data_IF_826825570088
#
_entry.id   IF_826825570088
#
_cell.length_a   1.000
_cell.length_b   1.000
_cell.length_c   1.000
_cell.angle_alpha   90.00
_cell.angle_beta   90.00
_cell.angle_gamma   90.00
#
_symmetry.space_group_name_H-M   'P 1'
#
loop_
_entity.id
_entity.type
_entity.pdbx_description
1 polymer ?
#
# COMPACT_ATOMS: atom_id res chain seq x y z
N UNK A 1 -17.52 11.40 4.85
CA UNK A 1 -16.93 11.51 3.24
C UNK A 1 -17.34 10.57 2.44
N UNK A 2 -18.36 10.85 1.33
CA UNK A 2 -18.57 9.85 0.59
C UNK A 2 -17.60 9.70 -0.58
N UNK A 3 -16.74 8.80 -0.24
CA UNK A 3 -15.40 8.25 -1.71
C UNK A 3 -16.37 7.17 -2.50
N UNK A 4 -16.23 7.87 -3.62
CA UNK A 4 -16.84 6.93 -4.79
C UNK A 4 -15.93 5.65 -4.81
N UNK A 5 -15.85 4.30 -4.49
CA UNK A 5 -14.89 3.07 -4.87
C UNK A 5 -14.14 3.76 -6.09
N UNK A 6 -13.24 2.92 -5.86
CA UNK A 6 -12.31 3.35 -7.10
C UNK A 6 -11.72 4.92 -7.79
N UNK A 7 -12.06 6.00 -6.62
CA UNK A 7 -11.52 7.21 -6.92
C UNK A 7 -10.09 7.16 -6.63
N UNK A 8 -9.81 6.43 -5.06
CA UNK A 8 -8.76 6.44 -4.98
C UNK A 8 -8.13 4.81 -4.70
N UNK A 9 -6.66 4.70 -5.17
CA UNK A 9 -6.15 3.22 -4.82
C UNK A 9 -4.97 3.67 -3.84
N UNK A 10 -5.12 2.67 -3.00
CA UNK A 10 -4.28 2.74 -1.58
C UNK A 10 -3.03 1.84 -2.11
N UNK A 11 -1.81 1.92 -2.18
CA UNK A 11 -0.85 1.07 -2.88
C UNK A 11 0.11 0.82 -1.47
N UNK A 12 0.23 -0.38 -0.85
CA UNK A 12 0.94 -1.04 0.67
C UNK A 12 1.97 -1.03 -0.22
N UNK A 13 3.31 0.30 0.54
CA UNK A 13 4.30 0.26 -0.25
C UNK A 13 5.90 -0.94 0.65
N UNK A 14 6.50 -1.60 0.35
CA UNK A 14 7.63 -1.93 0.88
C UNK A 14 8.95 -2.45 0.68
N UNK A 15 9.67 -2.46 0.96
CA UNK A 15 11.49 -2.31 0.64
C UNK A 15 11.57 -3.89 0.22
N UNK A 16 12.24 -3.92 -0.98
CA UNK A 16 12.92 -5.41 -1.10
C UNK A 16 14.42 -5.17 -1.31
N UNK A 17 15.23 -5.52 -0.90
CA UNK A 17 16.77 -5.64 -1.59
C UNK A 17 17.01 -4.12 -1.67
N UNK A 18 16.92 -2.85 -0.85
CA UNK A 18 16.98 -1.81 -1.16
C UNK A 18 15.74 -1.00 -2.55
N UNK A 19 15.04 -1.29 -2.47
CA UNK A 19 13.97 -1.31 -4.07
C UNK A 19 12.56 -0.65 -3.01
N UNK A 20 12.26 0.27 -3.31
CA UNK A 20 10.64 0.01 -3.47
C UNK A 20 9.88 -0.66 -4.31
N UNK A 21 9.01 -1.02 -3.91
CA UNK A 21 8.03 -1.91 -4.29
C UNK A 21 6.42 -1.98 -3.08
N UNK A 22 5.62 -2.32 -4.66
CA UNK A 22 3.89 -2.12 -4.09
C UNK A 22 3.94 -3.41 -3.99
N UNK A 23 3.48 -3.73 -2.65
CA UNK A 23 3.06 -4.95 -1.84
C UNK A 23 1.39 -5.67 -2.06
N UNK A 24 0.46 -4.54 -2.24
CA UNK A 24 -0.37 -4.82 -2.48
C UNK A 24 -1.37 -3.05 -3.23
N UNK A 25 -2.75 -3.48 -3.39
CA UNK A 25 -3.61 -2.41 -4.04
C UNK A 25 -4.78 -2.51 -3.21
N UNK A 26 -5.56 -1.52 -2.98
CA UNK A 26 -6.80 -1.73 -2.25
C UNK A 26 -7.49 -0.29 -3.10
N UNK A 27 -8.97 -0.92 -2.96
CA UNK A 27 -9.69 0.27 -3.09
C UNK A 27 -9.97 1.09 -1.69
N UNK A 28 -9.53 0.67 -0.17
CA UNK A 28 -9.61 0.73 1.18
C UNK A 28 -7.85 0.29 1.35
N UNK A 29 -7.52 1.39 2.71
CA UNK A 29 -6.62 1.25 3.68
C UNK A 29 -6.39 -0.05 4.12
N UNK A 30 -7.33 -0.81 4.63
CA UNK A 30 -7.69 -1.96 5.73
C UNK A 30 -7.25 -3.04 4.38
N UNK A 31 -7.73 -3.19 3.41
CA UNK A 31 -7.64 -4.09 2.11
C UNK A 31 -6.00 -4.05 2.03
N UNK A 32 -5.75 -2.83 1.46
CA UNK A 32 -4.26 -2.92 0.86
C UNK A 32 -2.97 -3.13 1.98
N UNK A 33 -3.34 -2.78 3.91
CA UNK A 33 -2.89 -2.87 4.63
C UNK A 33 -2.80 -5.11 5.46
N UNK A 34 -3.69 -5.54 5.17
CA UNK A 34 -3.70 -6.85 5.48
C UNK A 34 -3.53 -7.37 3.87
N UNK A 35 -3.15 -6.97 2.78
CA UNK A 35 -2.81 -7.82 1.67
C UNK A 35 -1.11 -7.85 2.06
N UNK A 36 -0.38 -6.38 2.21
CA UNK A 36 0.93 -6.17 2.30
C UNK A 36 1.01 -7.08 3.65
N UNK A 37 0.19 -7.15 4.80
CA UNK A 37 1.06 -8.30 5.86
C UNK A 37 0.99 -9.61 5.71
N UNK A 38 0.26 -10.01 5.12
CA UNK A 38 0.19 -11.42 4.73
C UNK A 38 1.40 -11.35 3.31
N UNK A 39 1.50 -10.95 2.59
CA UNK A 39 2.70 -10.80 1.91
C UNK A 39 4.14 -10.65 2.36
N UNK A 40 4.14 -9.68 3.61
CA UNK A 40 5.73 -10.11 4.09
C UNK A 40 5.85 -11.15 4.83
N UNK A 41 4.88 -11.49 5.96
CA UNK A 41 4.46 -12.92 6.45
C UNK A 41 4.99 -14.30 5.68
N UNK A 42 4.50 -14.31 4.40
CA UNK A 42 4.59 -14.87 3.07
C UNK A 42 6.29 -15.29 2.79
N UNK A 43 6.71 -13.49 2.67
CA UNK A 43 7.90 -13.27 2.04
C UNK A 43 9.55 -13.94 2.91
N UNK A 44 9.05 -14.14 4.13
CA UNK A 44 9.72 -14.60 5.40
C UNK A 44 10.67 -13.97 5.22
N UNK A 45 10.82 -12.45 5.86
CA UNK A 45 11.04 -11.36 5.96
C UNK A 45 12.24 -10.72 4.48
N UNK A 46 11.77 -11.21 3.46
CA UNK A 46 12.26 -10.80 2.69
C UNK A 46 12.09 -9.27 1.50
N UNK A 47 10.76 -9.30 2.07
CA UNK A 47 10.30 -7.88 1.66
C UNK A 47 9.71 -7.40 2.64
N UNK A 48 10.19 -5.98 3.23
CA UNK A 48 9.68 -5.34 4.48
C UNK A 48 8.78 -4.37 4.28
N UNK A 49 7.51 -3.98 4.60
CA UNK A 49 6.27 -3.77 4.96
C UNK A 49 6.78 -2.18 5.31
N UNK A 50 6.43 -0.81 4.50
CA UNK A 50 6.47 0.18 5.20
C UNK A 50 5.71 0.84 5.29
N UNK A 51 4.69 1.36 4.16
CA UNK A 51 3.49 2.34 4.57
C UNK A 51 2.77 1.91 3.62
N UNK A 52 1.48 3.28 3.41
CA UNK A 52 0.58 3.08 2.81
C UNK A 52 0.35 4.51 2.00
N UNK A 53 1.04 4.64 0.74
CA UNK A 53 0.35 5.56 -0.14
C UNK A 53 -0.71 5.65 -1.24
N UNK A 54 -1.30 6.74 -0.94
CA UNK A 54 -3.07 7.03 -1.45
C UNK A 54 -2.67 7.71 -2.72
N UNK A 55 -3.23 7.16 -3.91
CA UNK A 55 -3.15 7.83 -5.52
C UNK A 55 -4.57 7.79 -5.81
N UNK A 56 -4.83 9.23 -6.68
CA UNK A 56 -6.04 9.08 -7.14
C UNK A 56 -6.12 8.45 -8.42
N UNK A 57 -7.11 7.87 -8.65
CA UNK A 57 -7.01 6.89 -10.00
C UNK A 57 -6.77 7.75 -11.38
N UNK A 58 -6.02 7.03 -12.07
CA UNK A 58 -5.57 7.81 -13.16
C UNK A 58 -4.36 8.90 -13.09
N UNK A 59 -4.01 9.18 -11.53
CA UNK A 59 -3.30 10.39 -11.92
C UNK A 59 -2.05 9.62 -11.79
N UNK A 60 -0.66 9.97 -11.91
CA UNK A 60 1.11 10.12 -11.70
C UNK A 60 1.54 10.12 -10.57
N UNK A 61 1.13 10.78 -9.93
CA UNK A 61 1.67 11.09 -8.58
C UNK A 61 1.07 11.31 -7.50
N UNK A 62 1.61 10.56 -6.52
CA UNK A 62 0.92 10.41 -5.33
C UNK A 62 0.35 11.66 -4.49
N UNK A 63 -0.65 11.25 -3.72
CA UNK A 63 -1.28 12.32 -2.93
C UNK A 63 -1.08 12.50 -1.96
N UNK A 64 -0.95 11.34 -1.11
CA UNK A 64 -0.49 11.02 0.11
C UNK A 64 0.34 9.98 0.82
N UNK A 65 0.84 10.38 1.66
CA UNK A 65 1.50 8.61 2.33
C UNK A 65 1.03 8.88 3.74
N UNK A 66 0.75 7.64 3.77
CA UNK A 66 -0.01 6.92 5.51
C UNK A 66 0.63 5.81 5.99
N UNK A 67 1.20 6.39 7.24
CA UNK A 67 2.43 5.92 7.97
C UNK A 67 1.51 4.22 8.81
N UNK A 68 2.28 3.40 8.59
CA UNK A 68 1.63 2.14 9.23
C UNK A 68 1.00 1.94 10.68
N UNK A 69 0.00 1.74 10.40
CA UNK A 69 -0.01 1.46 12.11
C UNK A 69 0.58 0.35 12.85
N UNK A 70 1.16 0.41 13.91
CA UNK A 70 2.00 -1.05 14.34
C UNK A 70 1.11 -1.41 15.37
#
# INVERSE_FOLDING_TARGET
MNYTLGEYLYLAMGECNGHKVVMGIGYTYDYADKKAKQFEEASQGKVKYIDVSVVKSGDKEKCKTLERQV
#
